data_IF_130189217190
#
_entry.id   IF_130189217190
#
_cell.length_a   1.000
_cell.length_b   1.000
_cell.length_c   1.000
_cell.angle_alpha   90.00
_cell.angle_beta   90.00
_cell.angle_gamma   90.00
#
_symmetry.space_group_name_H-M   'P 1'
#
loop_
_entity.id
_entity.type
_entity.pdbx_description
1 polymer ?
#
# COMPACT_ATOMS: atom_id res chain seq x y z
N UNK A 1 -11.62 9.61 15.77
CA UNK A 1 -13.13 9.02 14.68
C UNK A 1 -11.89 8.66 13.61
N UNK A 2 -11.83 7.85 13.13
CA UNK A 2 -11.13 7.33 12.01
C UNK A 2 -12.31 6.90 10.85
N UNK A 3 -11.97 6.97 8.89
CA UNK A 3 -12.75 5.98 8.35
C UNK A 3 -11.94 5.40 7.50
N UNK A 4 -12.63 4.21 7.46
CA UNK A 4 -12.25 2.70 6.46
C UNK A 4 -12.61 3.15 5.47
N UNK A 5 -11.82 3.84 4.15
CA UNK A 5 -12.58 3.75 2.79
C UNK A 5 -12.91 2.21 2.56
N UNK A 6 -11.70 1.12 2.17
CA UNK A 6 -12.07 0.06 2.14
C UNK A 6 -13.12 -0.81 2.59
N UNK A 7 -13.92 -0.25 3.64
CA UNK A 7 -14.99 -0.72 3.76
C UNK A 7 -15.98 0.43 4.79
N UNK A 8 -15.96 1.41 3.89
CA UNK A 8 -17.07 2.32 4.52
C UNK A 8 -17.69 2.36 5.57
N UNK A 9 -16.67 2.15 6.62
CA UNK A 9 -17.13 2.25 8.00
C UNK A 9 -15.98 3.31 9.39
N UNK A 10 -16.89 4.05 9.69
CA UNK A 10 -16.20 5.00 10.97
C UNK A 10 -16.15 3.95 12.16
N UNK A 11 -14.40 3.74 12.77
CA UNK A 11 -14.16 3.62 14.13
C UNK A 11 -14.00 4.85 14.94
N UNK A 12 -14.60 4.57 16.46
CA UNK A 12 -14.89 5.45 17.30
C UNK A 12 -13.62 5.85 18.32
N UNK A 13 -12.69 4.74 18.37
CA UNK A 13 -11.49 4.09 19.26
C UNK A 13 -10.78 3.70 18.49
N UNK A 14 -9.39 4.10 18.87
CA UNK A 14 -7.86 3.56 18.24
C UNK A 14 -7.96 1.89 18.34
N UNK A 15 -8.29 1.05 19.61
CA UNK A 15 -8.20 0.16 19.50
C UNK A 15 -9.08 -0.88 18.43
N UNK A 16 -10.47 -0.55 18.04
CA UNK A 16 -10.70 -0.80 17.07
C UNK A 16 -10.47 -0.54 15.59
N UNK A 17 -9.52 0.63 15.42
CA UNK A 17 -9.15 1.18 14.41
C UNK A 17 -7.90 0.04 14.18
N UNK A 18 -7.24 -0.08 15.11
CA UNK A 18 -5.60 -0.98 15.00
C UNK A 18 -6.21 -2.46 14.57
N UNK A 19 -7.05 -2.87 15.32
CA UNK A 19 -7.89 -4.41 15.42
C UNK A 19 -8.25 -4.33 13.89
N UNK A 20 -8.90 -3.47 13.77
CA UNK A 20 -9.47 -2.98 12.17
C UNK A 20 -8.25 -3.41 11.02
N UNK A 21 -7.67 -2.70 10.98
CA UNK A 21 -6.13 -2.18 10.16
C UNK A 21 -5.25 -3.99 10.13
N UNK A 22 -5.59 -4.32 11.41
CA UNK A 22 -4.90 -6.10 11.13
C UNK A 22 -5.74 -6.84 10.09
N UNK A 23 -6.62 -6.47 10.09
CA UNK A 23 -7.31 -7.02 9.10
C UNK A 23 -7.06 -7.19 7.53
N UNK A 24 -6.66 -5.41 7.50
CA UNK A 24 -6.12 -5.64 6.04
C UNK A 24 -4.77 -6.08 5.93
N UNK A 25 -3.78 -5.84 6.98
CA UNK A 25 -2.85 -6.57 6.69
C UNK A 25 -2.47 -7.94 6.59
N UNK A 26 -3.46 -8.80 7.46
CA UNK A 26 -3.40 -10.05 6.90
C UNK A 26 -4.17 -10.62 5.51
N UNK A 27 -5.01 -10.06 5.08
CA UNK A 27 -5.31 -10.13 3.88
C UNK A 27 -5.45 -9.00 3.05
N UNK A 28 -4.12 -8.67 2.59
CA UNK A 28 -4.56 -7.45 1.46
C UNK A 28 -4.38 -7.95 -0.09
N UNK A 29 -5.15 -6.68 -0.32
CA UNK A 29 -5.51 -6.87 -1.45
C UNK A 29 -4.37 -6.43 -2.39
N UNK A 30 -4.64 -6.89 -3.08
CA UNK A 30 -3.73 -6.66 -4.27
C UNK A 30 -3.13 -5.11 -4.97
N UNK A 31 -4.27 -4.57 -4.98
CA UNK A 31 -4.70 -3.24 -5.66
C UNK A 31 -4.18 -1.95 -4.44
N UNK A 32 -2.66 -1.30 -4.41
CA UNK A 32 -2.66 -0.55 -3.56
C UNK A 32 -2.12 0.90 -3.57
N UNK A 33 -2.62 1.46 -5.37
CA UNK A 33 -2.88 2.28 -5.60
C UNK A 33 -4.49 2.70 -5.63
N UNK A 34 -4.84 4.14 -5.97
CA UNK A 34 -6.21 4.73 -5.86
C UNK A 34 -7.12 3.90 -6.49
N UNK A 35 -7.96 3.51 -6.14
CA UNK A 35 -9.53 3.27 -7.22
C UNK A 35 -10.29 4.50 -7.00
N UNK A 36 -10.62 4.59 -8.43
CA UNK A 36 -11.96 5.54 -8.88
C UNK A 36 -12.88 4.89 -9.37
N UNK A 37 -14.29 5.08 -8.95
CA UNK A 37 -15.77 5.18 -9.62
C UNK A 37 -16.05 6.17 -9.95
N UNK A 38 -16.89 6.32 -11.58
CA UNK A 38 -17.79 7.33 -11.69
C UNK A 38 -16.30 8.95 -11.76
N UNK A 39 -15.32 9.05 -11.20
CA UNK A 39 -14.63 10.17 -10.60
C UNK A 39 -14.40 10.44 -9.02
N UNK A 40 -15.09 9.69 -8.34
CA UNK A 40 -15.09 9.63 -6.96
C UNK A 40 -13.99 8.78 -6.73
N UNK A 41 -13.34 9.25 -5.78
CA UNK A 41 -12.01 8.31 -5.47
C UNK A 41 -12.69 7.22 -4.23
N UNK A 42 -12.85 6.17 -4.44
CA UNK A 42 -13.61 5.04 -3.84
C UNK A 42 -12.58 4.35 -2.64
N UNK A 43 -11.41 4.25 -3.25
CA UNK A 43 -9.97 3.75 -2.32
C UNK A 43 -8.94 4.16 -2.00
N UNK A 44 -8.53 4.93 -1.17
CA UNK A 44 -7.13 5.43 -1.08
C UNK A 44 -5.98 4.95 -1.35
N UNK A 45 -5.09 5.63 -1.81
CA UNK A 45 -3.61 4.99 -1.77
C UNK A 45 -2.85 4.00 -0.32
N UNK A 46 -2.49 3.06 -0.64
CA UNK A 46 -2.02 2.47 0.88
C UNK A 46 -0.27 2.09 0.44
N UNK A 47 0.55 1.87 1.00
CA UNK A 47 1.60 1.80 0.99
C UNK A 47 1.94 -0.18 0.92
N UNK A 48 2.21 -0.88 0.44
CA UNK A 48 2.74 -2.36 0.72
C UNK A 48 3.61 -2.51 1.36
N UNK A 49 5.23 -1.78 1.76
CA UNK A 49 5.94 -1.83 2.37
C UNK A 49 5.46 -1.38 4.14
N UNK A 50 5.06 -0.71 4.06
CA UNK A 50 4.00 -0.49 5.55
C UNK A 50 3.19 -1.81 6.09
N UNK A 51 2.16 -1.83 4.95
CA UNK A 51 1.43 -2.95 5.29
C UNK A 51 2.14 -4.03 5.52
N UNK A 52 3.64 -4.16 4.50
CA UNK A 52 4.42 -5.57 5.45
C UNK A 52 4.58 -5.43 6.77
N UNK A 53 5.09 -4.17 6.98
CA UNK A 53 5.61 -3.67 8.59
C UNK A 53 4.56 -4.15 9.66
N UNK A 54 3.78 -4.52 9.29
CA UNK A 54 2.36 -4.12 9.90
C UNK A 54 1.49 -2.74 10.41
N UNK A 55 2.11 -1.93 9.35
CA UNK A 55 1.24 -0.67 9.51
C UNK A 55 0.08 -0.56 8.24
N UNK A 56 -1.02 -0.13 8.30
CA UNK A 56 -2.04 0.32 7.54
C UNK A 56 -1.91 1.60 7.27
N UNK A 57 -1.87 2.18 6.11
CA UNK A 57 -2.10 3.93 5.94
C UNK A 57 -2.86 4.09 4.64
N UNK A 58 -3.54 4.65 4.57
CA UNK A 58 -4.57 5.13 4.03
C UNK A 58 -4.09 7.17 3.72
N UNK A 59 -3.65 6.96 1.95
CA UNK A 59 -2.76 8.18 1.89
C UNK A 59 -3.73 8.75 0.73
N UNK A 60 -4.19 10.12 0.83
CA UNK A 60 -5.04 10.67 -0.34
C UNK A 60 -4.23 11.45 -1.68
N UNK A 61 -2.66 12.00 -0.55
CA UNK A 61 -2.24 12.73 -1.15
C UNK A 61 -1.44 12.33 -2.39
N UNK A 62 -1.37 12.24 -3.63
CA UNK A 62 -0.34 11.41 -4.26
C UNK A 62 0.81 12.26 -4.52
N UNK A 63 0.98 13.24 -4.11
CA UNK A 63 2.80 13.91 -4.14
C UNK A 63 3.31 12.91 -2.86
N UNK A 64 2.65 12.93 -2.07
CA UNK A 64 3.48 12.42 -0.94
C UNK A 64 3.22 10.89 -0.83
N UNK A 65 2.46 10.11 -1.19
CA UNK A 65 2.42 8.79 -1.49
C UNK A 65 3.80 8.14 -2.38
N UNK A 66 3.69 9.05 -3.17
CA UNK A 66 4.78 8.49 -4.40
C UNK A 66 6.19 9.17 -4.00
N UNK A 67 6.80 10.08 -3.11
CA UNK A 67 8.00 10.15 -2.49
C UNK A 67 7.70 9.34 -1.04
N UNK A 68 6.95 8.67 -0.56
CA UNK A 68 6.81 7.61 0.26
C UNK A 68 7.45 6.69 -0.07
N UNK A 69 6.76 6.31 -1.67
CA UNK A 69 7.01 4.75 -1.93
C UNK A 69 8.37 4.67 -2.65
N UNK A 70 8.57 6.41 -3.12
CA UNK A 70 10.49 5.71 -3.27
C UNK A 70 10.96 5.91 -2.47
N UNK A 71 11.50 6.40 -1.21
CA UNK A 71 12.11 6.12 0.00
C UNK A 71 11.99 5.00 0.37
N UNK A 72 11.24 4.23 0.14
CA UNK A 72 11.50 2.50 0.33
C UNK A 72 12.38 2.07 -0.99
N UNK A 73 11.86 2.23 -2.00
CA UNK A 73 12.49 1.68 -2.95
C UNK A 73 13.91 2.17 -3.04
N UNK A 74 14.54 3.06 -2.69
CA UNK A 74 15.93 3.80 -2.70
C UNK A 74 16.18 2.85 -1.11
N UNK A 75 15.68 2.44 -0.08
CA UNK A 75 16.43 2.11 0.69
C UNK A 75 16.26 0.58 0.71
N UNK A 76 15.48 -0.23 0.03
CA UNK A 76 15.73 -1.24 -0.52
C UNK A 76 16.95 -1.70 -1.06
N UNK A 77 16.91 -0.45 -2.37
CA UNK A 77 18.20 -1.03 -3.23
C UNK A 77 19.38 -0.70 -2.42
N UNK A 78 19.59 -0.14 -1.56
CA UNK A 78 20.46 -0.16 -0.63
C UNK A 78 21.10 -1.43 -0.18
N UNK A 79 20.10 -2.11 0.42
CA UNK A 79 20.12 -3.35 0.93
C UNK A 79 20.32 -4.65 -0.07
N UNK A 80 20.07 -4.35 -0.92
CA UNK A 80 20.61 -5.64 -2.10
C UNK A 80 19.76 -5.97 -3.38
N UNK A 81 18.47 -5.73 -2.34
CA UNK A 81 17.55 -6.60 -3.74
C UNK A 81 16.01 -5.91 -3.36
N UNK A 82 15.56 -5.45 -4.68
CA UNK A 82 13.78 -5.03 -4.44
C UNK A 82 13.51 -6.28 -5.14
N UNK A 83 12.84 -7.09 -4.36
CA UNK A 83 11.34 -7.85 -4.07
C UNK A 83 10.05 -6.55 -3.75
N UNK A 84 8.97 -7.44 -4.26
CA UNK A 84 7.77 -6.75 -4.03
C UNK A 84 7.32 -7.39 -2.35
N UNK A 85 6.90 -6.13 -1.87
CA UNK A 85 6.36 -6.95 -0.30
C UNK A 85 5.45 -7.12 -0.14
N UNK A 86 4.21 -7.31 -1.35
CA UNK A 86 2.93 -7.81 -0.98
C UNK A 86 3.34 -9.53 -1.08
N UNK A 87 2.38 -10.00 -0.19
CA UNK A 87 2.71 -11.84 0.00
C UNK A 87 2.37 -12.49 -0.98
N UNK A 88 1.49 -11.78 -2.38
CA UNK A 88 0.85 -12.95 -3.05
C UNK A 88 2.02 -12.61 -4.65
N UNK A 89 3.13 -11.68 -4.55
CA UNK A 89 4.00 -11.85 -5.77
C UNK A 89 5.14 -12.48 -5.58
N UNK A 90 5.92 -12.78 -6.78
CA UNK A 90 6.92 -13.60 -6.31
C UNK A 90 8.30 -12.97 -5.79
N UNK A 91 9.05 -13.90 -4.87
CA UNK A 91 10.01 -13.42 -4.04
C UNK A 91 11.22 -13.25 -4.78
N UNK A 92 10.99 -13.09 -6.12
CA UNK A 92 12.01 -12.77 -7.41
C UNK A 92 12.62 -11.73 -6.93
N UNK A 93 14.03 -11.39 -6.84
CA UNK A 93 14.38 -9.92 -7.08
C UNK A 93 13.99 -9.01 -8.52
N UNK A 94 14.21 -8.09 -8.42
CA UNK A 94 13.51 -6.85 -9.90
C UNK A 94 14.96 -6.33 -10.13
N UNK A 95 14.98 -5.51 -11.47
CA UNK A 95 15.82 -4.63 -11.63
C UNK A 95 14.90 -3.20 -11.43
N UNK A 96 15.59 -2.30 -11.10
CA UNK A 96 14.87 -1.17 -10.70
C UNK A 96 14.03 -0.71 -11.88
N UNK A 97 14.04 -0.44 -12.87
CA UNK A 97 12.71 -0.62 -14.41
C UNK A 97 11.91 -1.47 -13.93
N UNK A 98 11.98 -3.13 -14.20
CA UNK A 98 11.21 -3.62 -13.96
C UNK A 98 10.55 -3.69 -12.46
N UNK A 99 11.12 -3.41 -11.67
CA UNK A 99 10.14 -3.22 -10.27
C UNK A 99 9.14 -2.02 -10.07
N UNK A 100 9.64 -0.87 -10.90
CA UNK A 100 8.17 0.32 -11.07
C UNK A 100 7.43 -0.01 -11.84
N UNK A 101 7.45 -0.49 -13.16
CA UNK A 101 6.94 -1.25 -13.84
C UNK A 101 5.58 -2.42 -13.40
N UNK A 102 5.97 -3.37 -12.17
CA UNK A 102 5.65 -4.16 -11.64
C UNK A 102 4.62 -3.68 -10.70
N UNK A 103 4.87 -2.34 -9.59
CA UNK A 103 4.36 -1.45 -9.00
C UNK A 103 3.09 -0.99 -9.90
N UNK A 104 3.40 0.04 -11.00
CA UNK A 104 2.07 0.44 -11.97
C UNK A 104 1.11 -0.44 -12.21
N UNK A 105 1.92 -1.75 -12.93
CA UNK A 105 0.65 -2.67 -13.34
C UNK A 105 0.41 -3.70 -12.70
N UNK A 106 0.68 -3.99 -11.90
CA UNK A 106 0.00 -4.68 -10.67
C UNK A 106 -0.69 -4.46 -9.56
N UNK A 107 -0.18 -3.09 -9.28
CA UNK A 107 -0.54 -2.44 -7.53
C UNK A 107 -1.01 -1.43 -8.04
N UNK A 108 -1.47 -0.24 -8.79
CA UNK A 108 -1.89 0.52 -9.59
C UNK A 108 -1.57 1.51 -8.92
N UNK A 109 -0.03 1.57 -8.35
CA UNK A 109 1.28 3.01 -7.76
C UNK A 109 1.57 3.58 -8.44
#
# INVERSE_FOLDING_TARGET
VRFCFECSIWTSNEMEWDAHCQQHILRPSIIYGPVYTEGLLAAPRRCPYCMKDGHYLQMENTPQYLQHIESHIHSAMKDGALVCPHPGCPSSSFEVRDFKHHLDVVHAI
#
